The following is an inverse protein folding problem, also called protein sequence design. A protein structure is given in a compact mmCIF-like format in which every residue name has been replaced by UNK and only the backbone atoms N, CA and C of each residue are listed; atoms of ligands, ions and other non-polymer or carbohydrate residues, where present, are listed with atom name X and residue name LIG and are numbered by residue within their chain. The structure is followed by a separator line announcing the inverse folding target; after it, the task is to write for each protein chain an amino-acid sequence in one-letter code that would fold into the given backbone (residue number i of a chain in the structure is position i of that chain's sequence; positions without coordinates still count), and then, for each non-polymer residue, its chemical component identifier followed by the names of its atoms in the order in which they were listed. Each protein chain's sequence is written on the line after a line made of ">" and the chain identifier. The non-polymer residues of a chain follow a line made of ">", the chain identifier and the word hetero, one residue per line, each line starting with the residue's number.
data_IF_145763653499
#
_entry.id   IF_145763653499
#
_cell.length_a   1.000
_cell.length_b   1.000
_cell.length_c   1.000
_cell.angle_alpha   90.00
_cell.angle_beta   90.00
_cell.angle_gamma   90.00
#
_symmetry.space_group_name_H-M   'P 1'
#
loop_
_entity.id
_entity.type
_entity.pdbx_description
1 polymer ?
#
# COMPACT_ATOMS: atom_id res chain seq x y z
N UNK A 1 -50.83 39.82 2.19
CA UNK A 1 -49.88 39.28 1.28
C UNK A 1 -50.13 39.04 0.63
N UNK A 2 -49.39 39.56 -1.00
CA UNK A 2 -50.47 39.76 -2.00
C UNK A 2 -49.92 38.83 -3.60
N UNK A 3 -51.03 38.71 -3.97
CA UNK A 3 -50.92 38.22 -5.40
C UNK A 3 -49.33 38.92 -6.61
N UNK A 4 -49.29 39.77 -6.13
CA UNK A 4 -47.57 40.45 -6.40
C UNK A 4 -46.56 39.34 -5.76
N UNK A 5 -46.51 38.51 -5.17
CA UNK A 5 -45.38 38.28 -4.96
C UNK A 5 -45.59 36.84 -5.66
N UNK A 6 -46.48 36.19 -6.19
CA UNK A 6 -45.95 35.22 -7.08
C UNK A 6 -46.40 35.78 -8.36
N UNK A 7 -46.47 36.67 -9.24
CA UNK A 7 -46.30 37.11 -10.27
C UNK A 7 -44.94 37.55 -10.31
N UNK A 8 -44.44 37.80 -9.00
CA UNK A 8 -43.22 37.78 -9.49
C UNK A 8 -42.17 36.56 -9.66
N UNK A 9 -42.25 35.89 -8.61
CA UNK A 9 -41.93 33.91 -8.89
C UNK A 9 -42.61 33.42 -9.99
N UNK A 10 -43.38 33.73 -10.67
CA UNK A 10 -43.67 33.17 -12.09
C UNK A 10 -43.13 34.03 -13.28
N UNK A 11 -42.66 34.94 -12.91
CA UNK A 11 -42.23 36.01 -13.86
C UNK A 11 -40.57 35.56 -13.89
N UNK A 12 -39.84 35.27 -13.00
CA UNK A 12 -38.68 34.83 -12.54
C UNK A 12 -38.55 33.23 -13.22
N UNK A 13 -38.80 32.58 -13.00
CA UNK A 13 -39.57 31.33 -13.50
C UNK A 13 -39.13 31.15 -15.18
N UNK A 14 -40.36 31.86 -15.21
CA UNK A 14 -40.60 32.01 -16.87
C UNK A 14 -39.16 33.14 -17.94
N UNK A 15 -38.73 33.98 -17.18
CA UNK A 15 -37.34 34.55 -17.41
C UNK A 15 -36.08 33.08 -17.52
N UNK A 16 -36.07 32.58 -16.28
CA UNK A 16 -35.36 31.47 -16.14
C UNK A 16 -35.76 30.46 -17.24
N UNK A 17 -36.57 29.97 -17.40
CA UNK A 17 -37.29 28.93 -18.37
C UNK A 17 -36.89 29.32 -19.73
N UNK A 18 -37.48 30.75 -20.30
CA UNK A 18 -36.83 30.97 -21.80
C UNK A 18 -35.49 31.59 -21.51
N UNK A 19 -34.15 31.87 -20.64
CA UNK A 19 -32.88 31.38 -20.82
C UNK A 19 -32.54 30.37 -21.22
N UNK A 20 -32.73 29.42 -20.16
CA UNK A 20 -32.89 28.14 -20.80
C UNK A 20 -33.09 27.33 -22.37
N UNK A 21 -34.29 27.69 -22.86
CA UNK A 21 -34.95 27.74 -23.87
C UNK A 21 -34.13 28.13 -25.00
N UNK A 22 -33.51 29.32 -25.21
CA UNK A 22 -32.65 30.18 -25.88
C UNK A 22 -31.38 29.69 -25.34
N UNK A 23 -30.67 29.27 -24.24
CA UNK A 23 -29.56 28.57 -24.00
C UNK A 23 -29.70 27.20 -25.22
N UNK A 24 -30.61 26.19 -24.83
CA UNK A 24 -30.77 24.98 -25.96
C UNK A 24 -31.05 25.26 -26.98
N UNK A 25 -31.83 26.29 -27.89
CA UNK A 25 -32.06 26.84 -28.97
C UNK A 25 -30.36 27.05 -29.72
N UNK A 26 -29.53 28.10 -28.97
CA UNK A 26 -28.30 28.43 -29.57
C UNK A 26 -27.04 27.27 -29.04
N UNK A 27 -27.45 26.39 -28.33
CA UNK A 27 -26.57 24.78 -28.21
C UNK A 27 -27.11 23.84 -29.74
N UNK A 28 -28.55 23.92 -30.03
CA UNK A 28 -28.92 23.30 -31.50
C UNK A 28 -28.48 23.48 -32.83
N UNK A 29 -28.57 25.03 -32.57
CA UNK A 29 -27.97 25.56 -33.57
C UNK A 29 -26.59 25.76 -33.53
N UNK A 30 -25.69 25.59 -32.84
CA UNK A 30 -24.36 25.54 -32.69
C UNK A 30 -24.06 23.57 -33.21
N UNK A 31 -24.72 22.94 -32.71
CA UNK A 31 -24.43 21.44 -32.56
C UNK A 31 -24.31 21.03 -34.40
N UNK A 32 -25.27 22.18 -35.01
CA UNK A 32 -25.00 21.98 -36.61
C UNK A 32 -23.93 22.20 -37.07
N UNK A 33 -22.89 22.99 -36.61
CA UNK A 33 -21.54 23.44 -36.98
C UNK A 33 -20.51 22.48 -35.69
N UNK A 34 -20.28 21.69 -36.56
CA UNK A 34 -19.66 20.55 -35.92
C UNK A 34 -18.68 20.97 -35.13
N UNK A 35 -18.18 19.73 -34.14
CA UNK A 35 -16.67 19.75 -33.57
C UNK A 35 -16.24 19.60 -32.56
N UNK A 36 -16.61 21.41 -32.00
CA UNK A 36 -15.83 21.73 -30.35
C UNK A 36 -16.96 21.99 -29.67
N UNK A 37 -18.12 21.91 -29.63
CA UNK A 37 -19.00 22.91 -29.16
C UNK A 37 -19.02 21.21 -27.58
N UNK A 38 -18.76 20.24 -28.08
CA UNK A 38 -19.20 18.96 -26.98
C UNK A 38 -18.08 19.06 -25.60
N UNK A 39 -16.58 19.48 -26.02
CA UNK A 39 -15.77 19.64 -24.72
C UNK A 39 -15.88 21.17 -24.13
N UNK A 40 -16.70 22.35 -24.45
CA UNK A 40 -16.70 23.27 -24.07
C UNK A 40 -18.14 23.13 -22.89
N UNK A 41 -19.11 22.48 -23.30
CA UNK A 41 -20.30 22.28 -22.51
C UNK A 41 -20.19 21.09 -21.58
N UNK A 42 -19.30 20.51 -21.93
CA UNK A 42 -19.36 19.10 -20.44
C UNK A 42 -18.21 20.03 -19.42
N UNK A 43 -17.49 21.02 -20.23
CA UNK A 43 -16.74 21.84 -19.05
C UNK A 43 -17.48 22.54 -18.47
N UNK A 44 -18.32 23.73 -18.53
CA UNK A 44 -19.37 24.17 -18.10
C UNK A 44 -20.41 23.88 -17.46
N UNK A 45 -20.83 22.55 -17.88
CA UNK A 45 -21.79 21.59 -16.80
C UNK A 45 -21.41 21.11 -15.55
N UNK A 46 -19.64 21.20 -15.73
CA UNK A 46 -19.47 20.32 -13.86
C UNK A 46 -18.79 21.83 -13.30
N UNK A 47 -18.45 23.28 -14.01
CA UNK A 47 -18.19 24.23 -13.25
C UNK A 47 -19.76 24.75 -12.64
N UNK A 48 -20.87 24.34 -13.06
CA UNK A 48 -21.37 25.10 -12.47
C UNK A 48 -21.89 24.26 -11.64
N UNK A 49 -21.77 22.94 -11.23
CA UNK A 49 -22.25 22.16 -10.40
C UNK A 49 -21.36 21.90 -9.35
N UNK A 50 -19.98 22.95 -9.12
CA UNK A 50 -18.67 22.28 -8.19
C UNK A 50 -18.34 23.30 -7.16
N UNK A 51 -19.30 24.42 -7.64
CA UNK A 51 -18.76 25.79 -6.89
C UNK A 51 -17.87 26.15 -6.46
N UNK A 52 -16.58 26.80 -6.66
CA UNK A 52 -15.18 27.31 -6.34
C UNK A 52 -14.33 26.38 -7.19
N UNK A 53 -13.79 27.58 -7.66
CA UNK A 53 -12.65 27.23 -8.81
C UNK A 53 -11.25 26.31 -7.92
N UNK A 54 -10.65 27.19 -6.76
CA UNK A 54 -9.50 26.99 -5.93
C UNK A 54 -9.85 25.06 -5.50
N UNK A 55 -10.59 24.41 -4.46
CA UNK A 55 -10.21 23.38 -4.31
C UNK A 55 -10.64 22.17 -5.13
N UNK A 56 -11.31 22.45 -6.48
CA UNK A 56 -11.62 21.46 -7.60
C UNK A 56 -10.39 21.42 -8.66
N UNK A 57 -9.13 22.00 -8.69
CA UNK A 57 -8.03 21.67 -9.45
C UNK A 57 -6.86 20.87 -8.55
N UNK A 58 -6.73 21.52 -6.63
CA UNK A 58 -5.99 20.11 -5.98
C UNK A 58 -7.03 18.98 -5.99
N UNK A 59 -8.55 18.89 -6.12
CA UNK A 59 -9.03 17.17 -6.43
C UNK A 59 -8.48 16.85 -7.66
N UNK A 60 -8.44 17.66 -8.28
CA UNK A 60 -8.15 17.03 -10.05
C UNK A 60 -6.89 16.53 -10.38
N UNK A 61 -5.87 17.28 -9.84
CA UNK A 61 -4.64 16.98 -9.74
C UNK A 61 -4.18 15.55 -8.90
N UNK A 62 -4.83 15.83 -7.94
CA UNK A 62 -4.86 14.16 -6.97
C UNK A 62 -5.52 12.85 -7.66
N UNK A 63 -6.42 13.73 -8.19
CA UNK A 63 -7.22 12.11 -9.12
C UNK A 63 -6.35 11.76 -10.33
N UNK A 64 -5.41 12.45 -11.15
CA UNK A 64 -4.64 12.30 -11.83
C UNK A 64 -3.56 11.47 -11.52
N UNK A 65 -3.05 12.19 -10.23
CA UNK A 65 -1.60 11.84 -9.58
C UNK A 65 -1.95 10.13 -9.39
N UNK A 66 -3.61 9.90 -8.52
CA UNK A 66 -3.98 8.82 -8.49
C UNK A 66 -4.04 7.46 -9.19
N UNK A 67 -4.52 8.41 -10.46
CA UNK A 67 -5.20 7.20 -12.18
C UNK A 67 -3.81 7.12 -12.37
N UNK A 68 -2.70 8.01 -12.52
CA UNK A 68 -1.52 7.80 -13.34
C UNK A 68 -0.38 6.60 -12.35
N UNK A 69 -0.61 7.21 -10.86
CA UNK A 69 0.14 6.25 -10.35
C UNK A 69 -0.31 4.79 -10.44
N UNK A 70 -1.53 4.59 -10.13
CA UNK A 70 -2.16 3.31 -10.03
C UNK A 70 -1.95 2.79 -11.94
N UNK A 71 -1.89 3.17 -12.58
CA UNK A 71 -1.58 2.93 -13.94
C UNK A 71 0.31 2.64 -14.04
N UNK A 72 0.88 2.95 -13.36
CA UNK A 72 2.28 2.73 -13.66
C UNK A 72 2.76 1.48 -12.48
N UNK A 73 1.56 1.74 -11.54
CA UNK A 73 2.24 0.41 -10.77
C UNK A 73 0.90 -1.04 -11.08
N UNK A 74 0.62 -0.94 -12.08
CA UNK A 74 -0.45 -1.90 -12.85
C UNK A 74 1.03 -3.56 -12.76
N UNK A 75 1.80 -3.44 -13.11
CA UNK A 75 2.77 -4.44 -13.69
C UNK A 75 3.27 -5.15 -12.18
N UNK A 76 3.88 -4.03 -11.77
CA UNK A 76 4.16 -4.56 -10.26
C UNK A 76 3.35 -5.20 -9.54
N UNK A 77 1.81 -4.98 -9.05
CA UNK A 77 1.13 -5.31 -8.70
C UNK A 77 0.43 -6.82 -9.22
N UNK A 78 0.88 -6.73 -10.34
CA UNK A 78 0.36 -8.45 -11.55
C UNK A 78 1.63 -9.20 -11.15
N UNK A 79 2.64 -8.61 -10.97
CA UNK A 79 4.01 -9.83 -10.48
C UNK A 79 3.72 -10.66 -8.92
N UNK A 80 3.11 -9.45 -7.97
CA UNK A 80 3.18 -10.09 -6.99
C UNK A 80 2.00 -11.14 -6.43
N UNK A 81 0.90 -11.04 -7.61
CA UNK A 81 -0.39 -11.60 -7.57
C UNK A 81 -0.05 -13.62 -7.85
N UNK A 82 1.28 -13.63 -8.77
CA UNK A 82 1.69 -14.35 -9.38
C UNK A 82 2.58 -15.75 -7.94
N UNK A 83 3.36 -14.83 -6.99
CA UNK A 83 3.66 -15.69 -5.82
C UNK A 83 2.21 -15.96 -5.04
N UNK A 84 2.58 -17.35 -4.67
CA UNK A 84 1.62 -17.99 -3.70
C UNK A 84 3.08 -19.28 -2.98
N UNK A 85 2.39 -19.45 -1.77
CA UNK A 85 3.50 -19.99 -0.67
C UNK A 85 3.13 -21.70 -1.31
N UNK A 86 4.01 -22.40 -0.96
CA UNK A 86 4.05 -23.95 -1.88
C UNK A 86 4.13 -23.78 -3.42
N UNK A 87 4.37 -22.58 -4.25
CA UNK A 87 4.42 -22.67 -5.40
C UNK A 87 5.65 -23.13 -5.88
N UNK A 88 6.01 -23.46 -7.07
CA UNK A 88 7.45 -23.52 -7.60
C UNK A 88 8.17 -22.44 -7.67
N UNK A 89 9.45 -22.39 -7.26
CA UNK A 89 10.39 -21.27 -7.00
C UNK A 89 11.04 -20.96 -8.46
N UNK A 90 10.77 -21.80 -9.51
CA UNK A 90 10.71 -21.25 -10.53
C UNK A 90 9.57 -19.87 -11.32
N UNK A 91 8.48 -19.80 -10.79
CA UNK A 91 7.37 -18.83 -10.66
C UNK A 91 8.20 -17.54 -10.44
N UNK A 92 9.10 -17.18 -9.58
CA UNK A 92 9.78 -16.16 -9.41
C UNK A 92 10.92 -15.85 -10.46
N UNK A 93 11.87 -16.69 -10.82
CA UNK A 93 12.55 -16.08 -12.18
C UNK A 93 12.09 -15.78 -13.22
N UNK A 94 10.69 -16.90 -13.55
CA UNK A 94 9.93 -16.18 -14.79
C UNK A 94 9.39 -14.98 -14.85
N UNK A 95 9.03 -14.34 -13.13
CA UNK A 95 8.24 -13.40 -13.13
C UNK A 95 9.34 -12.19 -12.99
N UNK A 96 10.42 -12.25 -11.82
CA UNK A 96 10.87 -11.04 -12.05
C UNK A 96 12.42 -11.18 -12.53
N UNK A 97 12.71 -12.40 -13.10
CA UNK A 97 13.68 -12.55 -13.99
C UNK A 97 14.89 -13.12 -12.63
N UNK A 98 16.33 -12.92 -13.03
CA UNK A 98 17.50 -13.34 -12.39
C UNK A 98 17.15 -12.81 -11.02
N UNK A 99 17.45 -12.96 -9.53
CA UNK A 99 17.45 -12.65 -8.48
C UNK A 99 18.81 -11.64 -8.20
N UNK A 100 18.69 -10.73 -7.23
CA UNK A 100 19.39 -9.53 -7.76
C UNK A 100 20.62 -9.52 -6.52
N UNK A 101 20.24 -11.08 -5.66
CA UNK A 101 21.38 -11.07 -4.51
C UNK A 101 20.57 -12.82 -3.98
N UNK A 102 21.58 -13.27 -3.79
CA UNK A 102 21.42 -14.96 -2.72
C UNK A 102 21.98 -14.93 -1.79
N UNK A 103 21.68 -15.41 -0.84
CA UNK A 103 21.92 -16.19 0.13
C UNK A 103 21.44 -17.75 0.42
N UNK A 104 22.21 -17.96 1.89
CA UNK A 104 21.85 -19.25 2.07
C UNK A 104 21.51 -19.38 3.72
N UNK A 105 20.51 -19.67 4.15
CA UNK A 105 20.16 -19.48 5.66
C UNK A 105 21.15 -20.66 6.40
N UNK A 106 20.78 -20.16 7.88
CA UNK A 106 21.41 -21.58 8.84
C UNK A 106 20.45 -22.69 8.94
N UNK A 107 19.41 -23.19 8.15
CA UNK A 107 18.89 -23.97 7.95
C UNK A 107 19.22 -24.41 6.47
N UNK A 108 19.81 -24.06 5.66
CA UNK A 108 20.36 -24.72 4.45
C UNK A 108 19.15 -24.13 3.04
N UNK A 109 17.93 -23.46 3.89
CA UNK A 109 17.63 -22.95 2.80
C UNK A 109 18.02 -21.51 2.31
N UNK A 110 17.58 -21.60 0.91
CA UNK A 110 17.83 -20.57 0.07
C UNK A 110 17.01 -19.31 -0.11
N UNK A 111 17.63 -18.31 0.01
CA UNK A 111 17.20 -17.01 0.00
C UNK A 111 17.32 -16.01 -1.17
N UNK A 112 16.15 -15.86 -2.02
CA UNK A 112 16.62 -15.11 -3.22
C UNK A 112 15.74 -13.63 -3.42
N UNK A 113 16.88 -12.58 -3.33
CA UNK A 113 15.82 -11.27 -3.40
C UNK A 113 16.03 -11.18 -4.85
N UNK A 114 15.05 -10.14 -5.11
CA UNK A 114 14.38 -9.71 -6.65
C UNK A 114 14.25 -8.48 -6.40
N UNK A 115 14.40 -7.66 -8.06
CA UNK A 115 14.01 -6.04 -7.35
C UNK A 115 13.37 -5.84 -8.58
N UNK A 116 12.16 -5.54 -8.03
CA UNK A 116 11.19 -4.45 -9.08
C UNK A 116 11.14 -3.11 -8.82
N UNK A 117 10.74 -1.98 -9.94
CA UNK A 117 11.02 -0.92 -9.77
C UNK A 117 10.02 -0.28 -8.63
N UNK A 118 9.32 -0.96 -8.06
CA UNK A 118 7.66 -0.68 -7.25
C UNK A 118 8.73 -1.43 -5.38
N UNK A 119 9.05 -2.10 -5.81
CA UNK A 119 9.79 -3.31 -4.29
C UNK A 119 10.59 -4.09 -4.37
N UNK A 120 10.74 -4.61 -3.32
CA UNK A 120 12.37 -5.78 -3.30
C UNK A 120 10.86 -6.86 -2.76
N UNK A 121 11.50 -7.92 -3.53
CA UNK A 121 11.14 -9.38 -2.72
C UNK A 121 11.64 -9.87 -2.38
N UNK A 122 12.00 -10.21 -1.04
CA UNK A 122 12.89 -11.88 -0.63
C UNK A 122 12.36 -12.96 -0.57
N UNK A 123 12.20 -13.93 -1.03
CA UNK A 123 11.63 -15.20 -1.36
C UNK A 123 12.64 -16.08 -0.17
N UNK A 124 12.27 -17.47 0.43
CA UNK A 124 13.11 -18.22 0.77
C UNK A 124 12.59 -19.73 0.10
N UNK A 125 12.96 -20.52 -0.28
CA UNK A 125 12.85 -21.70 -0.81
C UNK A 125 13.74 -22.95 -0.21
N UNK A 126 12.64 -23.98 -0.68
CA UNK A 126 13.17 -25.57 -0.15
C UNK A 126 12.84 -26.01 -1.32
N UNK A 127 13.33 -27.32 -1.21
CA UNK A 127 13.31 -28.25 -2.48
C UNK A 127 12.58 -27.65 -3.68
N UNK A 128 13.00 -26.82 -4.11
CA UNK A 128 12.69 -25.89 -5.24
C UNK A 128 11.10 -25.27 -4.93
N UNK A 129 10.38 -25.19 -3.66
CA UNK A 129 9.21 -24.80 -3.58
C UNK A 129 9.52 -23.00 -2.87
N UNK A 130 8.67 -22.64 -2.86
CA UNK A 130 8.54 -21.44 -2.06
C UNK A 130 7.96 -21.62 -0.71
N UNK A 131 8.52 -21.27 0.40
CA UNK A 131 8.51 -21.54 1.87
C UNK A 131 8.20 -20.55 2.94
N UNK A 132 8.45 -19.05 2.06
CA UNK A 132 8.17 -18.04 2.35
C UNK A 132 8.55 -17.02 1.74
N UNK A 133 8.21 -15.66 1.55
CA UNK A 133 8.46 -14.75 1.15
C UNK A 133 8.05 -13.30 1.62
N UNK A 134 8.77 -11.89 2.02
CA UNK A 134 8.63 -11.01 2.42
C UNK A 134 8.68 -9.95 1.01
N UNK A 135 7.41 -9.12 1.04
CA UNK A 135 7.53 -7.57 0.31
C UNK A 135 7.71 -6.10 1.07
N UNK A 136 8.89 -5.41 0.12
CA UNK A 136 9.69 -4.63 0.94
C UNK A 136 8.67 -3.73 -0.06
N UNK A 137 7.55 -2.73 0.12
CA UNK A 137 7.50 -1.60 -0.59
C UNK A 137 8.54 -0.47 -1.06
N UNK A 138 8.91 0.09 -2.08
CA UNK A 138 9.05 1.27 -2.33
C UNK A 138 8.47 3.12 -1.73
N UNK A 139 8.84 3.84 -1.27
CA UNK A 139 8.03 4.76 -0.84
C UNK A 139 7.43 5.10 -2.04
N UNK A 140 5.84 5.32 -2.20
CA UNK A 140 5.02 5.38 -2.89
C UNK A 140 4.04 3.97 -3.66
N UNK A 141 4.24 3.10 -3.22
CA UNK A 141 3.90 2.06 -3.53
C UNK A 141 3.01 1.51 -2.87
N UNK A 142 1.73 0.94 -2.86
CA UNK A 142 0.83 0.62 -1.71
C UNK A 142 0.22 -0.95 -2.67
N UNK A 143 0.77 -2.00 -1.56
CA UNK A 143 0.34 -3.33 -2.71
C UNK A 143 -0.77 -3.60 -2.00
N UNK A 144 -1.63 -4.37 -2.64
CA UNK A 144 -2.56 -4.90 -1.96
C UNK A 144 -2.32 -5.87 -1.41
N UNK A 145 -3.56 -5.89 -0.33
CA UNK A 145 -3.21 -7.07 1.35
C UNK A 145 -4.29 -7.78 1.20
N UNK A 146 -5.35 -7.43 0.49
CA UNK A 146 -6.75 -7.93 0.93
C UNK A 146 -6.73 -9.51 2.00
N UNK A 147 -5.92 -10.27 1.32
CA UNK A 147 -5.55 -11.57 1.91
C UNK A 147 -5.21 -11.66 2.88
N UNK A 148 -4.10 -10.39 3.47
CA UNK A 148 -3.13 -10.22 4.73
C UNK A 148 -4.06 -9.96 5.89
N UNK A 149 -3.80 -11.06 7.08
CA UNK A 149 -4.65 -10.71 8.13
C UNK A 149 -4.91 -9.37 8.44
N UNK A 150 -4.16 -8.29 8.23
CA UNK A 150 -4.58 -6.58 8.40
C UNK A 150 -5.16 -6.12 7.43
N UNK A 151 -5.82 -6.73 6.02
CA UNK A 151 -6.59 -6.69 5.47
C UNK A 151 -6.04 -5.51 4.30
N UNK A 152 -7.22 -4.71 3.57
CA UNK A 152 -6.59 -3.90 2.90
C UNK A 152 -5.89 -2.66 3.44
N UNK A 153 -6.41 -1.99 4.47
CA UNK A 153 -5.72 -0.99 5.46
C UNK A 153 -4.10 -1.43 6.19
N UNK A 154 -3.69 -2.51 5.63
CA UNK A 154 -2.77 -2.53 6.62
C UNK A 154 -1.78 -2.13 6.35
N UNK A 155 -1.01 -1.18 5.97
CA UNK A 155 -0.05 0.08 5.74
C UNK A 155 -0.60 1.16 6.30
N UNK A 156 -1.99 1.57 6.38
CA UNK A 156 -2.27 2.66 6.93
C UNK A 156 -2.78 2.61 8.77
N UNK A 157 -2.71 0.99 9.15
CA UNK A 157 -3.14 1.39 10.62
C UNK A 157 -1.72 0.90 11.15
N UNK A 158 -1.91 1.13 12.63
CA UNK A 158 -0.98 0.49 13.15
C UNK A 158 -0.86 -1.27 12.93
N UNK A 159 -0.07 -2.01 13.65
CA UNK A 159 0.03 -3.57 14.40
C UNK A 159 -0.51 -3.76 15.38
N UNK A 160 -1.79 -2.95 16.20
CA UNK A 160 -2.40 -2.80 17.31
C UNK A 160 -3.89 -3.50 16.42
N UNK A 161 -3.78 -2.75 15.17
CA UNK A 161 -5.20 -3.05 14.25
C UNK A 161 -5.76 -4.72 14.32
N UNK A 162 -4.07 -5.30 14.13
CA UNK A 162 -4.35 -6.93 13.90
C UNK A 162 -4.84 -7.96 15.06
N UNK A 163 -5.12 -8.10 15.15
CA UNK A 163 -6.42 -8.96 16.38
C UNK A 163 -5.39 -9.99 17.41
N UNK A 164 -4.22 -10.96 15.93
CA UNK A 164 -3.81 -12.02 16.69
C UNK A 164 -1.76 -12.06 16.77
N UNK A 165 -1.49 -12.06 17.39
CA UNK A 165 0.26 -12.13 17.52
C UNK A 165 0.28 -13.25 17.85
N UNK A 166 1.47 -14.34 17.26
CA UNK A 166 1.61 -16.00 17.82
C UNK A 166 3.03 -15.66 18.10
N UNK A 167 3.96 -15.14 17.34
CA UNK A 167 5.38 -14.88 17.51
C UNK A 167 6.04 -13.60 17.17
N UNK A 168 6.56 -13.15 17.87
CA UNK A 168 7.56 -11.66 17.67
C UNK A 168 8.92 -12.13 17.37
N UNK A 169 9.73 -11.16 16.46
CA UNK A 169 11.08 -11.19 16.61
C UNK A 169 11.56 -9.22 16.53
N UNK A 170 12.57 -9.11 17.25
CA UNK A 170 12.85 -7.86 17.11
C UNK A 170 14.30 -7.69 17.15
N UNK A 171 15.20 -6.67 16.15
CA UNK A 171 16.49 -6.16 16.21
C UNK A 171 16.65 -4.57 16.60
N UNK A 172 17.87 -4.41 17.81
CA UNK A 172 18.01 -3.01 17.53
C UNK A 172 19.20 -3.02 17.64
N UNK A 173 19.83 -3.12 16.44
CA UNK A 173 21.62 -3.28 16.09
C UNK A 173 22.29 -1.59 15.19
N UNK A 174 23.15 -2.11 14.56
CA UNK A 174 23.56 -0.79 13.78
C UNK A 174 23.69 -1.31 12.37
N UNK A 175 23.22 -2.89 12.48
CA UNK A 175 23.13 -3.40 11.20
C UNK A 175 22.13 -3.45 10.69
N UNK A 176 20.97 -2.93 11.38
CA UNK A 176 19.65 -3.23 10.63
C UNK A 176 18.30 -2.83 12.08
N UNK A 177 18.07 -2.40 12.38
CA UNK A 177 16.62 -2.62 12.95
C UNK A 177 15.17 -2.31 12.53
N UNK A 178 14.69 -3.42 12.80
CA UNK A 178 13.48 -3.88 12.63
C UNK A 178 12.58 -4.66 13.41
N UNK A 179 10.84 -5.24 13.37
CA UNK A 179 10.00 -5.80 13.82
C UNK A 179 9.46 -6.26 13.04
N UNK A 180 9.51 -7.55 13.36
CA UNK A 180 8.38 -8.36 12.44
C UNK A 180 7.85 -9.50 13.48
N UNK A 181 6.81 -10.06 13.14
CA UNK A 181 5.47 -10.72 13.72
C UNK A 181 4.97 -11.78 13.15
N UNK A 182 4.65 -13.16 13.32
CA UNK A 182 3.61 -13.98 12.91
C UNK A 182 2.17 -13.23 13.08
N UNK A 183 1.39 -12.95 12.53
CA UNK A 183 -0.15 -12.85 12.61
C UNK A 183 -1.06 -14.09 12.17
N UNK A 184 -2.00 -14.84 12.86
CA UNK A 184 -3.02 -15.67 12.56
C UNK A 184 -3.65 -14.73 11.80
N UNK A 185 -4.55 -15.37 11.46
CA UNK A 185 -5.66 -15.01 9.73
C UNK A 185 -5.45 -15.10 8.41
N UNK A 186 -6.13 -14.13 8.02
CA UNK A 186 -5.95 -14.04 6.74
C UNK A 186 -6.65 -14.73 5.75
N UNK A 187 -7.18 -14.87 4.54
CA UNK A 187 -7.93 -15.35 3.56
C UNK A 187 -6.99 -17.07 3.24
N UNK A 188 -5.67 -17.30 4.23
CA UNK A 188 -5.15 -18.45 3.27
C UNK A 188 -4.95 -19.07 4.56
N UNK A 189 -5.37 -18.45 6.25
CA UNK A 189 -4.74 -18.84 7.21
C UNK A 189 -4.55 -20.12 7.81
N UNK A 190 -4.86 -20.82 6.98
CA UNK A 190 -4.62 -22.41 6.96
C UNK A 190 -3.54 -23.34 6.61
N UNK A 191 -2.89 -22.45 5.49
CA UNK A 191 -1.86 -22.64 4.63
C UNK A 191 -0.66 -22.19 5.37
N UNK A 192 -0.57 -20.98 5.58
CA UNK A 192 0.30 -20.16 6.24
C UNK A 192 0.07 -19.13 6.90
N UNK A 193 1.14 -18.40 7.85
CA UNK A 193 0.50 -17.56 8.44
C UNK A 193 0.45 -16.23 7.52
N UNK A 194 0.18 -15.27 7.86
CA UNK A 194 0.50 -13.73 7.72
C UNK A 194 1.57 -13.06 8.32
N UNK A 195 2.17 -12.35 8.09
CA UNK A 195 3.57 -11.75 8.43
C UNK A 195 3.52 -10.70 8.40
N UNK A 196 3.53 -9.33 9.56
CA UNK A 196 3.87 -7.62 9.45
C UNK A 196 5.42 -7.60 9.93
N UNK A 197 5.74 -6.45 9.24
CA UNK A 197 6.66 -6.23 10.13
C UNK A 197 6.89 -4.49 9.64
N UNK A 198 7.93 -3.89 10.15
CA UNK A 198 8.61 -2.67 10.20
C UNK A 198 10.10 -2.61 10.20
N UNK A 199 10.81 -2.30 8.96
CA UNK A 199 12.10 -1.86 9.17
C UNK A 199 12.83 -0.49 8.68
N UNK A 200 13.50 0.02 9.29
CA UNK A 200 14.41 1.31 8.93
C UNK A 200 14.73 1.10 7.36
N UNK A 201 15.33 0.19 7.21
CA UNK A 201 16.07 0.56 5.67
C UNK A 201 15.01 0.49 4.79
N UNK A 202 13.82 0.53 4.26
CA UNK A 202 12.54 0.70 4.03
C UNK A 202 12.52 2.13 4.39
N UNK A 203 12.22 2.54 5.49
CA UNK A 203 11.49 3.89 5.64
C UNK A 203 12.50 4.23 7.21
N UNK A 204 12.58 5.27 7.66
CA UNK A 204 13.02 5.83 8.58
C UNK A 204 12.02 5.33 9.92
N UNK A 205 12.56 4.93 11.03
CA UNK A 205 11.11 4.70 11.83
C UNK A 205 11.37 6.05 12.87
N UNK A 206 10.34 6.64 13.60
CA UNK A 206 10.42 7.69 13.86
C UNK A 206 11.08 7.54 15.36
N UNK A 207 11.45 8.95 16.39
CA UNK A 207 12.26 8.73 17.56
C UNK A 207 11.80 7.81 18.49
N UNK A 208 10.56 8.22 18.90
CA UNK A 208 9.66 7.44 19.28
C UNK A 208 9.58 5.65 19.21
N UNK A 209 9.36 5.70 18.19
CA UNK A 209 9.15 4.01 17.36
C UNK A 209 10.41 3.50 17.55
N UNK A 210 11.87 4.12 17.44
CA UNK A 210 13.04 3.49 17.79
C UNK A 210 12.83 3.40 19.58
N UNK A 211 12.48 3.78 20.39
CA UNK A 211 12.63 3.75 21.16
C UNK A 211 11.95 2.69 21.80
N UNK A 212 10.74 2.52 21.38
CA UNK A 212 10.00 1.43 22.10
C UNK A 212 10.16 0.10 21.24
N UNK A 213 10.87 0.57 20.05
CA UNK A 213 11.40 -1.15 19.51
C UNK A 213 12.93 -1.60 20.30
N UNK A 214 13.67 -0.49 20.93
CA UNK A 214 14.47 -0.74 21.86
C UNK A 214 14.21 -1.41 23.21
N UNK A 215 13.07 -0.53 24.10
CA UNK A 215 12.59 -1.54 24.78
C UNK A 215 11.69 -3.00 24.50
N UNK A 216 11.22 -3.68 23.36
CA UNK A 216 10.76 -4.51 23.00
C UNK A 216 11.84 -5.14 22.95
N UNK A 217 13.07 -5.33 22.17
CA UNK A 217 14.80 -6.01 22.35
C UNK A 217 15.02 -5.94 23.82
N UNK A 218 14.79 -5.02 24.74
CA UNK A 218 15.34 -5.10 25.79
C UNK A 218 14.46 -6.36 26.55
N UNK A 219 13.47 -6.19 26.25
CA UNK A 219 12.60 -7.07 26.95
C UNK A 219 12.66 -8.78 26.72
N UNK A 220 12.69 -8.99 25.36
CA UNK A 220 13.14 -10.41 24.54
C UNK A 220 13.98 -10.38 25.50
N UNK A 221 15.73 -9.83 25.44
CA UNK A 221 16.92 -10.45 25.60
C UNK A 221 16.86 -10.51 27.51
N UNK A 222 16.11 -9.85 28.01
CA UNK A 222 15.90 -9.96 29.99
C UNK A 222 14.93 -11.00 29.82
N UNK A 223 14.57 -11.39 29.33
CA UNK A 223 13.17 -12.39 29.45
C UNK A 223 12.24 -11.78 30.39
N UNK A 224 11.83 -10.90 30.31
CA UNK A 224 10.86 -9.90 31.17
C UNK A 224 9.26 -9.84 30.27
N UNK A 225 8.83 -9.39 30.88
CA UNK A 225 7.37 -9.57 30.80
C UNK A 225 7.01 -8.01 29.31
N UNK A 226 7.20 -9.31 28.03
CA UNK A 226 7.20 -8.43 27.11
C UNK A 226 6.44 -8.45 26.07
N UNK A 227 5.13 -8.57 27.21
CA UNK A 227 3.30 -8.06 26.42
C UNK A 227 3.32 -6.98 26.41
N UNK A 228 3.88 -6.02 27.35
CA UNK A 228 3.64 -4.27 27.47
C UNK A 228 4.51 -3.54 26.47
N UNK A 229 5.65 -3.71 26.59
CA UNK A 229 6.91 -3.07 25.30
C UNK A 229 6.19 -3.43 23.87
N UNK A 230 5.57 -4.64 23.58
CA UNK A 230 5.20 -5.24 22.42
C UNK A 230 4.06 -4.26 21.92
N UNK A 231 2.66 -4.55 22.93
CA UNK A 231 1.78 -3.57 23.21
C UNK A 231 1.89 -1.96 22.95
N UNK A 232 3.11 -1.64 23.22
CA UNK A 232 3.22 -0.16 23.09
C UNK A 232 3.82 -0.06 21.60
N UNK A 233 4.64 -1.01 21.54
CA UNK A 233 5.56 -0.78 19.73
C UNK A 233 4.11 -0.67 18.91
N UNK A 234 3.08 -1.71 19.19
CA UNK A 234 2.31 -2.01 18.45
C UNK A 234 0.98 -1.07 18.09
N UNK A 235 1.02 -0.30 19.37
CA UNK A 235 0.01 0.98 18.88
C UNK A 235 0.23 1.90 18.41
N UNK A 236 1.77 2.51 17.67
CA UNK A 236 2.11 3.39 17.73
C UNK A 236 2.93 3.09 16.27
N UNK A 237 3.56 2.09 16.02
CA UNK A 237 4.11 1.96 14.61
C UNK A 237 2.89 0.99 14.01
N UNK A 238 3.27 1.48 12.53
CA UNK A 238 2.77 0.95 11.30
C UNK A 238 3.62 -0.04 10.41
N UNK A 239 2.89 -1.09 10.20
CA UNK A 239 3.78 -1.94 9.32
C UNK A 239 4.18 -1.05 7.86
N UNK A 240 5.77 -1.61 7.95
CA UNK A 240 6.33 -1.20 5.99
C UNK A 240 6.71 -1.80 5.25
N UNK A 241 6.74 -3.49 5.42
CA UNK A 241 6.14 -4.35 4.83
C UNK A 241 5.27 -5.66 5.44
N UNK A 242 5.11 -6.77 4.26
CA UNK A 242 4.78 -7.66 4.39
C UNK A 242 5.08 -9.30 4.26
N UNK A 243 4.74 -10.22 4.46
CA UNK A 243 4.59 -11.38 3.78
C UNK A 243 3.63 -12.34 3.95
N UNK A 244 3.99 -13.76 3.55
CA UNK A 244 3.40 -14.71 3.99
C UNK A 244 4.37 -16.01 4.27
N UNK A 245 4.06 -17.15 5.23
CA UNK A 245 5.39 -17.91 5.65
C UNK A 245 5.07 -19.07 6.05
N UNK A 246 5.35 -20.20 5.72
CA UNK A 246 5.21 -21.62 6.29
C UNK A 246 6.10 -22.01 7.59
N UNK A 247 7.38 -20.87 7.35
CA UNK A 247 7.83 -20.90 9.00
C UNK A 247 7.98 -19.95 10.09
N UNK A 248 8.39 -20.24 10.99
CA UNK A 248 8.53 -19.70 12.13
C UNK A 248 8.95 -18.50 12.05
N UNK A 249 8.69 -17.14 12.52
CA UNK A 249 9.42 -15.55 12.44
C UNK A 249 10.93 -15.57 12.29
N UNK A 250 11.45 -16.57 13.03
CA UNK A 250 12.99 -17.01 13.44
C UNK A 250 13.72 -16.75 12.45
N UNK A 251 13.17 -17.67 11.44
CA UNK A 251 13.38 -18.07 9.79
C UNK A 251 13.48 -16.94 8.92
N UNK A 252 12.54 -16.12 9.36
CA UNK A 252 12.51 -15.27 8.83
C UNK A 252 13.27 -13.55 8.66
N UNK A 253 14.39 -13.75 9.79
CA UNK A 253 14.96 -12.58 10.24
C UNK A 253 16.02 -12.85 9.27
N UNK A 254 16.98 -13.86 8.87
CA UNK A 254 17.46 -13.94 8.02
C UNK A 254 16.86 -13.40 6.40
N UNK A 255 15.91 -13.15 6.30
CA UNK A 255 15.86 -12.95 4.77
C UNK A 255 15.13 -11.47 5.24
N UNK A 256 15.16 -11.01 5.88
CA UNK A 256 15.29 -9.46 6.35
C UNK A 256 16.87 -8.82 5.58
N UNK A 257 16.66 -7.81 5.04
CA UNK A 257 17.84 -6.82 4.54
C UNK A 257 18.64 -5.64 5.14
N UNK A 258 19.56 -6.48 5.81
CA UNK A 258 20.63 -5.22 6.11
C UNK A 258 20.76 -3.83 5.90
N UNK A 259 21.25 -3.42 6.35
CA UNK A 259 21.34 -1.43 5.88
C UNK A 259 22.44 -1.92 4.83
N UNK A 260 23.62 -2.58 5.13
CA UNK A 260 24.74 -3.21 3.97
C UNK A 260 23.83 -3.64 2.87
N UNK A 261 23.54 -4.99 2.91
CA UNK A 261 23.01 -5.83 1.57
C UNK A 261 21.39 -4.22 0.82
N UNK A 262 20.93 -4.03 1.81
CA UNK A 262 20.28 -3.14 0.85
C UNK A 262 20.78 -1.84 0.08
N UNK A 263 22.10 -1.33 0.33
CA UNK A 263 22.86 -0.67 -0.15
C UNK A 263 23.54 -1.32 -1.40
N UNK A 264 23.96 -2.15 -1.26
CA UNK A 264 24.64 -3.20 -2.21
C UNK A 264 23.63 -3.11 -3.27
N UNK A 265 22.33 -4.09 -3.09
CA UNK A 265 21.40 -4.01 -4.16
C UNK A 265 20.89 -2.74 -4.46
N UNK A 266 21.02 -1.69 -3.98
CA UNK A 266 20.82 -0.24 -4.82
C UNK A 266 22.45 0.57 -5.25
N UNK A 267 23.08 -0.12 -5.47
CA UNK A 267 24.59 0.25 -5.56
C UNK A 267 24.73 0.65 -7.45
N UNK A 268 23.91 0.68 -8.00
CA UNK A 268 23.53 0.87 -9.83
C UNK A 268 23.29 1.44 -10.08
#
# INVERSE_FOLDING_TARGET
>A
MSEEQNKGIQKDIQEELQELQDTQESLLEEQKKGGIARTIGLVSVISIALGGFNDSFDALEKMFDFGLSQMTDIPSHRKLDKIYIRSSAEILDQTFGAPVYIKRATTDDVIKYYQDDNFILSAITRDNAIVAYLVFPNEGFAPETLEHAGGSEFFAQTFSSIESVNEIRASFARTGNYYIEENNGGEFGYLYSSISGASEFISPMSQENRKLLSEVVDALTMDENVVESVQSLRSNAKPNFYGYSTLGVGALEEAILSNTEYRLIHKI
#
